data_IF_808593175533
#
_entry.id   IF_808593175533
#
_cell.length_a   1.000
_cell.length_b   1.000
_cell.length_c   1.000
_cell.angle_alpha   90.00
_cell.angle_beta   90.00
_cell.angle_gamma   90.00
#
_symmetry.space_group_name_H-M   'P 1'
#
loop_
_entity.id
_entity.type
_entity.pdbx_description
1 polymer ?
#
# COMPACT_ATOMS: atom_id res chain seq x y z
N UNK A 1 -10.05 -0.96 -2.74
CA UNK A 1 -8.33 -1.81 -3.79
C UNK A 1 -8.12 -3.11 -3.68
N UNK A 2 -9.12 -4.35 -2.91
CA UNK A 2 -9.35 -5.64 -3.04
C UNK A 2 -9.26 -6.28 -4.73
N UNK A 3 -10.10 -5.07 -5.41
CA UNK A 3 -10.46 -5.82 -6.63
C UNK A 3 -9.63 -5.50 -7.06
N UNK A 4 -8.81 -4.16 -7.14
CA UNK A 4 -7.74 -4.02 -8.46
C UNK A 4 -6.42 -4.38 -8.32
N UNK A 5 -6.24 -5.13 -6.82
CA UNK A 5 -4.06 -5.70 -6.59
C UNK A 5 -4.72 -7.36 -6.90
N UNK A 6 -3.62 -7.88 -7.91
CA UNK A 6 -3.53 -9.44 -7.76
C UNK A 6 -2.13 -9.48 -6.98
N UNK A 7 -2.30 -10.05 -5.86
CA UNK A 7 -1.81 -10.34 -4.94
C UNK A 7 -1.20 -12.38 -4.79
N UNK A 8 0.37 -12.35 -5.37
CA UNK A 8 0.86 -13.93 -5.03
C UNK A 8 0.20 -14.38 -3.34
N UNK A 9 -0.26 -15.57 -3.61
CA UNK A 9 -0.86 -16.29 -2.49
C UNK A 9 0.41 -16.53 -1.71
N UNK A 10 1.84 -16.18 -1.56
CA UNK A 10 2.91 -16.18 -1.17
C UNK A 10 2.54 -15.20 -0.38
N UNK A 11 2.31 -14.41 -0.33
CA UNK A 11 2.04 -12.54 -0.35
C UNK A 11 1.06 -12.46 0.84
N UNK A 12 -0.29 -12.91 0.54
CA UNK A 12 -1.48 -13.08 0.89
C UNK A 12 -1.35 -12.38 2.15
N UNK A 13 -1.10 -13.29 3.31
CA UNK A 13 -1.42 -13.00 4.87
C UNK A 13 -0.54 -11.64 4.93
N UNK A 14 0.76 -11.43 4.50
CA UNK A 14 1.53 -10.14 4.56
C UNK A 14 1.06 -9.23 4.20
N UNK A 15 0.23 -8.86 2.95
CA UNK A 15 -0.17 -7.55 2.50
C UNK A 15 -1.89 -7.94 2.98
N UNK A 16 -2.54 -8.73 3.33
CA UNK A 16 -3.43 -8.39 3.95
C UNK A 16 -3.17 -7.72 5.93
N UNK A 17 -2.22 -8.01 6.36
CA UNK A 17 -1.72 -7.25 7.16
C UNK A 17 -1.36 -6.13 7.09
N UNK A 18 -0.43 -5.56 5.83
CA UNK A 18 0.08 -4.76 5.45
C UNK A 18 -1.04 -3.58 4.98
N UNK A 19 -2.18 -4.11 4.45
CA UNK A 19 -2.89 -3.21 3.62
C UNK A 19 -4.45 -2.73 4.59
N UNK A 20 -4.74 -3.36 5.40
CA UNK A 20 -5.60 -3.34 6.89
C UNK A 20 -6.47 -3.06 6.64
N UNK A 21 -7.03 -1.69 6.59
CA UNK A 21 -8.58 -0.81 6.69
C UNK A 21 -8.41 -0.76 4.97
N UNK A 22 -7.24 -0.21 4.77
CA UNK A 22 -7.31 0.20 2.84
C UNK A 22 -7.37 -0.83 1.93
N UNK A 23 -7.79 -2.00 2.24
CA UNK A 23 -8.49 -2.64 1.26
C UNK A 23 -10.04 -2.35 0.71
N UNK A 24 -10.55 -2.32 1.61
CA UNK A 24 -11.83 -1.10 1.42
C UNK A 24 -11.55 0.18 0.79
N UNK A 25 -10.65 0.79 0.92
CA UNK A 25 -10.78 2.15 0.34
C UNK A 25 -11.02 2.33 -1.08
N UNK A 26 -11.67 3.19 -1.62
CA UNK A 26 -12.54 3.50 -2.89
C UNK A 26 -11.29 4.01 -4.01
N UNK A 27 -11.31 3.43 -4.66
CA UNK A 27 -9.84 4.02 -6.09
C UNK A 27 -11.00 4.70 -7.06
N UNK A 28 -11.28 5.84 -7.56
CA UNK A 28 -11.46 6.57 -8.05
C UNK A 28 -10.63 7.28 -9.13
N UNK A 29 -10.78 7.96 -10.04
CA UNK A 29 -10.24 8.54 -11.18
C UNK A 29 -9.71 9.77 -11.19
N UNK A 30 -10.36 10.77 -10.12
CA UNK A 30 -9.99 11.86 -9.98
C UNK A 30 -10.66 12.04 -8.80
N UNK A 31 -10.45 13.87 -8.06
CA UNK A 31 -11.12 14.30 -7.16
C UNK A 31 -12.40 14.92 -6.77
N UNK A 32 -12.59 14.97 -8.49
CA UNK A 32 -14.39 15.55 -8.87
C UNK A 32 -14.97 14.35 -8.40
N UNK A 33 -14.89 12.89 -9.02
CA UNK A 33 -15.75 11.47 -8.57
C UNK A 33 -15.71 11.47 -7.25
N UNK A 34 -14.31 11.83 -6.64
CA UNK A 34 -14.13 11.17 -4.90
C UNK A 34 -15.51 12.35 -4.45
N UNK A 35 -15.50 13.81 -4.29
CA UNK A 35 -16.29 15.09 -3.92
C UNK A 35 -17.93 14.34 -4.49
N UNK A 36 -18.20 14.13 -5.32
CA UNK A 36 -19.32 13.65 -5.88
C UNK A 36 -20.26 12.44 -5.19
N UNK A 37 -19.02 11.38 -4.71
CA UNK A 37 -19.72 10.11 -4.58
C UNK A 37 -19.81 10.83 -2.52
N UNK A 38 -18.90 11.20 -2.11
CA UNK A 38 -19.07 12.00 -0.60
C UNK A 38 -20.36 12.70 -0.49
N UNK A 39 -20.49 13.61 -1.37
CA UNK A 39 -22.06 13.92 -1.22
C UNK A 39 -23.30 13.27 -1.21
N UNK A 40 -22.93 12.29 -2.35
CA UNK A 40 -24.15 11.12 -2.26
C UNK A 40 -24.19 10.34 -0.89
N UNK A 41 -23.13 10.08 -0.29
CA UNK A 41 -23.22 9.42 0.61
C UNK A 41 -23.23 9.74 2.10
N UNK A 42 -23.27 11.39 2.12
CA UNK A 42 -23.90 12.41 3.36
C UNK A 42 -24.77 12.39 3.16
N UNK A 43 -25.80 12.81 1.73
CA UNK A 43 -27.06 13.40 1.67
C UNK A 43 -28.04 12.03 2.16
N UNK A 44 -27.42 11.35 1.48
CA UNK A 44 -28.43 9.67 2.16
C UNK A 44 -28.02 8.82 3.62
N UNK A 45 -26.91 9.68 3.92
CA UNK A 45 -26.64 8.88 5.21
C UNK A 45 -26.23 7.68 5.67
N UNK A 46 -24.93 7.25 4.59
CA UNK A 46 -24.89 5.84 3.73
C UNK A 46 -23.97 5.49 5.04
N UNK A 47 -22.65 6.76 5.46
CA UNK A 47 -21.99 6.36 6.19
C UNK A 47 -20.71 7.24 5.64
N UNK A 48 -19.27 6.31 6.00
CA UNK A 48 -18.00 7.15 5.49
C UNK A 48 -17.50 6.25 4.28
N UNK A 49 -16.63 6.42 3.74
CA UNK A 49 -15.81 5.59 2.92
C UNK A 49 -14.70 6.56 2.32
N UNK A 50 -13.50 6.09 2.15
CA UNK A 50 -11.96 6.69 1.94
C UNK A 50 -12.18 6.50 0.64
N UNK A 51 -11.31 7.51 -0.01
CA UNK A 51 -11.19 7.62 -1.57
C UNK A 51 -10.07 7.71 -2.38
N UNK A 52 -9.26 6.75 -3.08
CA UNK A 52 -8.10 6.95 -3.83
C UNK A 52 -8.29 7.81 -5.17
N UNK A 53 -8.22 9.06 -5.21
CA UNK A 53 -7.87 9.48 -6.58
C UNK A 53 -6.50 9.11 -7.43
N UNK A 54 -6.76 8.42 -8.30
CA UNK A 54 -5.39 8.18 -9.30
C UNK A 54 -4.80 9.53 -9.86
N UNK A 55 -5.39 10.31 -10.48
CA UNK A 55 -4.65 11.25 -10.93
C UNK A 55 -3.99 12.23 -10.34
N UNK A 56 -4.34 12.23 -8.75
CA UNK A 56 -3.82 13.14 -7.70
C UNK A 56 -2.98 12.81 -6.40
N UNK A 57 -3.41 11.17 -5.83
CA UNK A 57 -2.42 10.49 -5.67
C UNK A 57 -0.69 10.53 -5.21
N UNK A 58 -0.44 10.79 -4.25
CA UNK A 58 1.03 11.04 -4.24
C UNK A 58 1.89 9.68 -3.88
N UNK A 59 2.58 8.86 -4.82
CA UNK A 59 3.47 7.81 -4.72
C UNK A 59 4.15 7.84 -3.25
N UNK A 60 4.56 7.04 -2.51
CA UNK A 60 5.14 7.35 -1.07
C UNK A 60 6.13 6.02 -1.70
N UNK A 61 7.79 6.22 -1.34
CA UNK A 61 8.53 5.62 -1.55
C UNK A 61 9.70 5.71 -0.55
N UNK A 62 10.23 4.00 -0.01
CA UNK A 62 11.73 4.38 0.72
C UNK A 62 12.53 5.00 0.12
N UNK A 63 13.32 5.29 0.89
CA UNK A 63 14.35 6.17 0.65
C UNK A 63 15.31 5.30 -0.28
N UNK A 64 16.20 5.95 -1.42
CA UNK A 64 17.22 4.85 -1.91
C UNK A 64 18.32 4.06 -1.15
N UNK A 65 19.02 4.97 -0.58
CA UNK A 65 19.39 4.46 0.99
C UNK A 65 19.20 2.90 1.28
N UNK A 66 18.09 3.26 1.98
CA UNK A 66 17.40 2.14 2.67
C UNK A 66 17.34 1.16 1.82
N UNK A 67 16.75 0.92 0.65
CA UNK A 67 16.92 0.01 -0.39
C UNK A 67 17.71 -0.36 -0.83
N UNK A 68 18.94 0.11 -0.93
CA UNK A 68 20.78 -0.61 -1.21
C UNK A 68 20.37 -1.51 0.30
N UNK A 69 20.62 -0.89 1.63
CA UNK A 69 21.07 -1.10 2.58
C UNK A 69 20.04 -2.43 2.97
N UNK A 70 18.46 -2.83 2.36
CA UNK A 70 17.40 -3.55 2.67
C UNK A 70 17.73 -5.11 1.74
N UNK A 71 18.49 -4.93 0.07
CA UNK A 71 18.47 -5.92 -0.47
C UNK A 71 19.99 -6.48 -0.03
N UNK A 72 20.56 -6.32 1.03
CA UNK A 72 21.58 -7.16 1.49
C UNK A 72 21.59 -7.48 2.74
N UNK A 73 20.29 -7.43 3.28
CA UNK A 73 19.58 -8.13 4.79
C UNK A 73 19.08 -9.39 4.65
N UNK A 74 19.37 -10.33 5.19
CA UNK A 74 18.77 -11.69 5.34
C UNK A 74 17.05 -11.28 5.92
N UNK A 75 16.45 -12.32 5.17
CA UNK A 75 15.04 -12.40 5.45
C UNK A 75 14.59 -11.25 4.70
N UNK A 76 14.98 -10.04 4.44
CA UNK A 76 14.20 -9.09 3.21
C UNK A 76 13.71 -9.95 2.17
N UNK A 77 12.54 -9.86 2.16
CA UNK A 77 11.40 -10.01 0.58
C UNK A 77 11.17 -9.60 -0.62
N UNK A 78 10.84 -8.52 0.45
CA UNK A 78 10.78 -6.71 -1.03
C UNK A 78 9.85 -5.96 -0.36
N UNK A 79 9.81 -4.76 -1.11
CA UNK A 79 8.79 -4.24 -0.63
C UNK A 79 7.35 -3.98 -0.92
N UNK A 80 6.47 -4.30 -0.49
CA UNK A 80 5.49 -4.54 -0.87
C UNK A 80 4.67 -3.86 -1.81
N UNK A 81 4.55 -2.86 -2.34
CA UNK A 81 4.39 -2.16 -3.52
C UNK A 81 4.93 -3.22 -4.95
N UNK A 82 5.54 -3.49 -4.20
CA UNK A 82 6.70 -4.10 -5.66
C UNK A 82 6.26 -6.07 -5.82
N UNK A 83 5.62 -6.34 -4.77
CA UNK A 83 5.36 -7.33 -4.91
C UNK A 83 3.66 -7.94 -5.38
N UNK A 84 3.00 -7.08 -5.30
CA UNK A 84 1.61 -6.85 -6.25
C UNK A 84 1.41 -6.28 -7.56
N UNK A 85 0.71 -6.94 -8.19
CA UNK A 85 0.17 -6.64 -9.61
C UNK A 85 -0.69 -5.53 -9.83
N UNK A 86 -0.42 -4.79 -10.49
CA UNK A 86 -1.32 -3.38 -10.41
C UNK A 86 -1.56 -2.92 -12.05
N UNK A 87 -2.71 -2.64 -12.39
CA UNK A 87 -2.45 -1.45 -13.63
C UNK A 87 -1.57 -0.71 -13.33
N UNK A 88 -1.17 0.25 -14.66
CA UNK A 88 -0.38 1.11 -14.78
C UNK A 88 -0.71 2.17 -14.19
N UNK A 89 -2.54 2.79 -14.15
CA UNK A 89 -3.35 3.81 -13.23
C UNK A 89 -3.05 3.40 -11.63
N UNK A 90 -2.99 2.50 -11.45
CA UNK A 90 -3.07 2.40 -10.08
C UNK A 90 -1.83 2.02 -9.36
N UNK A 91 -0.70 2.60 -10.06
CA UNK A 91 0.86 2.03 -9.87
C UNK A 91 1.33 3.03 -8.29
N UNK A 92 0.65 4.31 -8.60
CA UNK A 92 0.70 5.57 -7.99
C UNK A 92 0.17 5.39 -6.76
N UNK A 93 -1.14 4.19 -6.78
CA UNK A 93 -1.66 4.08 -5.19
C UNK A 93 -1.50 2.75 -4.86
N UNK A 94 -1.12 2.24 -5.45
CA UNK A 94 -0.44 0.92 -4.89
C UNK A 94 1.08 1.41 -4.04
N UNK A 95 1.55 2.47 -4.70
CA UNK A 95 2.95 3.03 -3.90
C UNK A 95 2.57 3.88 -2.79
N UNK A 96 1.62 4.33 -2.70
CA UNK A 96 1.00 5.43 -2.10
C UNK A 96 0.84 4.56 -0.54
N UNK A 97 0.21 3.13 -0.86
CA UNK A 97 -0.59 2.36 0.44
C UNK A 97 0.66 1.71 0.85
N UNK A 98 1.92 1.04 -0.04
CA UNK A 98 2.62 0.22 0.49
C UNK A 98 4.26 0.17 -0.07
N UNK A 99 4.35 1.54 -0.63
CA UNK A 99 5.98 1.79 -1.01
C UNK A 99 7.00 2.04 0.01
N UNK A 100 6.48 2.28 1.20
CA UNK A 100 7.09 1.66 2.13
C UNK A 100 7.15 0.84 3.34
N UNK A 101 6.65 -0.10 2.88
CA UNK A 101 5.69 -1.43 3.57
C UNK A 101 7.00 -2.36 3.39
N UNK A 102 7.60 -2.91 4.18
CA UNK A 102 9.12 -3.81 4.15
C UNK A 102 8.20 -5.30 4.51
N UNK A 103 8.66 -6.83 3.74
CA UNK A 103 8.47 -7.63 3.43
C UNK A 103 9.31 -8.27 4.43
N UNK A 104 9.06 -9.42 5.30
CA UNK A 104 10.44 -9.93 5.37
C UNK A 104 9.60 -11.32 5.63
N UNK A 105 10.64 -12.76 5.75
CA UNK A 105 10.43 -13.68 5.29
C UNK A 105 9.56 -14.14 6.92
N UNK A 106 10.11 -13.87 8.42
CA UNK A 106 9.17 -13.73 9.67
C UNK A 106 9.84 -12.92 10.31
N UNK A 107 9.12 -12.80 11.73
CA UNK A 107 9.12 -11.85 12.93
C UNK A 107 10.25 -11.39 13.45
N UNK A 108 11.53 -12.41 13.42
CA UNK A 108 12.71 -12.06 13.93
C UNK A 108 13.50 -11.49 12.94
N UNK A 109 13.52 -11.80 11.91
CA UNK A 109 14.40 -11.33 10.65
C UNK A 109 13.71 -9.46 10.42
N UNK A 110 12.40 -9.45 10.82
CA UNK A 110 11.74 -7.93 10.54
C UNK A 110 11.91 -7.55 11.90
N UNK A 111 12.17 -7.68 12.81
CA UNK A 111 12.93 -7.20 13.94
C UNK A 111 14.31 -6.24 13.85
N UNK A 112 14.93 -7.50 13.05
CA UNK A 112 16.34 -7.26 12.93
C UNK A 112 16.16 -6.39 11.30
N UNK A 113 16.34 -5.84 10.51
CA UNK A 113 15.80 -5.36 9.71
C UNK A 113 15.18 -4.26 10.24
N UNK A 114 14.38 -3.71 11.58
CA UNK A 114 14.15 -2.27 11.41
C UNK A 114 14.91 -1.79 12.42
N UNK A 115 15.78 -2.64 13.63
CA UNK A 115 16.81 -1.98 13.87
C UNK A 115 17.84 -1.65 13.04
N UNK A 116 18.23 -2.56 12.06
CA UNK A 116 19.02 -1.71 11.27
C UNK A 116 18.55 -0.33 10.34
N UNK A 117 17.69 -0.38 10.13
CA UNK A 117 17.17 0.78 9.68
C UNK A 117 16.95 1.87 10.75
N UNK A 118 17.54 2.01 11.92
CA UNK A 118 17.17 3.29 12.89
C UNK A 118 15.27 3.26 12.55
N UNK A 119 14.86 2.46 12.27
CA UNK A 119 13.57 3.08 12.22
C UNK A 119 12.58 2.59 14.04
N UNK A 120 12.67 3.56 14.37
CA UNK A 120 12.05 4.17 15.90
C UNK A 120 11.35 4.90 15.94
#
# INVERSE_FOLDING_TARGET
VAEEFVIPKEYAQAMEVALGGHLQDIIVTDENVAKKVIQHLTHNRLGRATFLPQKTVKARMLNKQYRVTLESLDGYVGIASDLVKVSKENLKVSQNLLGTTVIAKNIDFATEIAKKLNYG
#
